data_IF_085392154188
#
_entry.id   IF_085392154188
#
_cell.length_a   1.000
_cell.length_b   1.000
_cell.length_c   1.000
_cell.angle_alpha   90.00
_cell.angle_beta   90.00
_cell.angle_gamma   90.00
#
_symmetry.space_group_name_H-M   'P 1'
#
loop_
_entity.id
_entity.type
_entity.pdbx_description
1 polymer ?
#
# COMPACT_ATOMS: atom_id res chain seq x y z
N UNK A 1 6.20 -9.46 -18.20
CA UNK A 1 5.30 -9.11 -19.51
C UNK A 1 3.76 -8.82 -18.61
N UNK A 2 3.34 -7.75 -19.55
CA UNK A 2 2.30 -7.34 -19.35
C UNK A 2 0.97 -8.25 -20.20
N UNK A 3 0.52 -9.03 -19.55
CA UNK A 3 -0.74 -9.35 -20.32
C UNK A 3 -1.89 -8.91 -20.92
N UNK A 4 -2.26 -10.04 -21.82
CA UNK A 4 -3.64 -8.98 -22.20
C UNK A 4 -4.82 -9.03 -21.47
N UNK A 5 -4.95 -8.84 -19.98
CA UNK A 5 -5.94 -8.83 -19.54
C UNK A 5 -5.53 -7.65 -18.20
N UNK A 6 -4.18 -6.51 -19.10
CA UNK A 6 -4.10 -5.64 -18.12
C UNK A 6 -3.06 -5.85 -17.13
N UNK A 7 -2.84 -6.73 -17.16
CA UNK A 7 -2.28 -7.33 -15.71
C UNK A 7 -0.52 -7.17 -16.07
N UNK A 8 0.22 -7.14 -14.99
CA UNK A 8 1.63 -7.79 -14.70
C UNK A 8 1.54 -9.05 -14.49
N UNK A 9 2.44 -9.54 -14.62
CA UNK A 9 2.67 -11.31 -14.00
C UNK A 9 4.42 -10.64 -13.50
N UNK A 10 3.39 -11.46 -12.39
CA UNK A 10 5.09 -11.01 -10.95
C UNK A 10 5.60 -12.72 -10.91
N UNK A 11 6.81 -12.71 -11.22
CA UNK A 11 7.09 -14.27 -10.45
C UNK A 11 8.47 -13.72 -9.73
N UNK A 12 8.42 -14.39 -8.46
CA UNK A 12 9.52 -14.20 -7.64
C UNK A 12 10.51 -15.00 -8.00
N UNK A 13 12.28 -14.44 -8.33
CA UNK A 13 13.11 -15.90 -8.41
C UNK A 13 13.46 -16.09 -7.03
N UNK A 14 13.43 -15.71 -5.93
CA UNK A 14 14.22 -16.36 -5.00
C UNK A 14 13.39 -17.09 -4.10
N UNK A 15 11.77 -17.55 -3.86
CA UNK A 15 11.04 -18.02 -3.87
C UNK A 15 10.45 -18.84 -4.68
N UNK A 16 10.50 -19.56 -5.32
CA UNK A 16 10.02 -20.72 -6.02
C UNK A 16 8.95 -21.34 -6.06
N UNK A 17 8.74 -21.48 -4.49
CA UNK A 17 7.40 -22.35 -3.69
C UNK A 17 6.53 -21.15 -4.08
N UNK A 18 6.62 -19.66 -4.51
CA UNK A 18 5.51 -18.93 -4.50
C UNK A 18 4.75 -18.61 -5.76
N UNK A 19 3.26 -18.93 -5.56
CA UNK A 19 2.86 -18.86 -6.53
C UNK A 19 3.01 -17.57 -7.51
N UNK A 20 3.25 -18.08 -9.16
CA UNK A 20 3.19 -16.33 -9.70
C UNK A 20 1.84 -15.61 -9.50
N UNK A 21 2.00 -14.38 -9.65
CA UNK A 21 0.70 -13.30 -9.12
C UNK A 21 0.43 -12.31 -10.70
N UNK A 22 -0.85 -12.28 -10.64
CA UNK A 22 -1.12 -11.36 -11.79
C UNK A 22 -1.84 -10.42 -10.75
N UNK A 23 -0.93 -9.02 -11.38
CA UNK A 23 -1.23 -7.62 -10.77
C UNK A 23 -1.87 -7.19 -12.11
N UNK A 24 -3.40 -6.44 -11.34
CA UNK A 24 -3.72 -5.91 -12.20
C UNK A 24 -3.60 -3.94 -12.30
N UNK A 25 -3.53 -3.50 -13.77
CA UNK A 25 -3.20 -2.35 -13.50
C UNK A 25 -4.40 -1.36 -13.85
N UNK A 26 -4.13 0.02 -13.04
CA UNK A 26 -4.62 1.19 -12.93
C UNK A 26 -4.44 1.51 -14.79
N UNK A 27 -5.04 2.73 -14.92
CA UNK A 27 -4.97 3.51 -16.14
C UNK A 27 -3.76 4.18 -15.64
N UNK A 28 -3.95 4.90 -14.50
CA UNK A 28 -2.47 5.29 -14.10
C UNK A 28 -1.00 4.88 -14.43
N UNK A 29 -0.63 3.80 -14.03
CA UNK A 29 -0.12 2.36 -13.49
C UNK A 29 0.37 2.20 -15.23
N UNK A 30 -0.41 2.09 -16.27
CA UNK A 30 -0.56 2.11 -17.99
C UNK A 30 0.25 3.59 -18.19
N UNK A 31 -0.52 4.51 -17.52
CA UNK A 31 0.12 5.77 -18.85
C UNK A 31 2.06 5.86 -17.90
N UNK A 32 2.27 5.74 -16.81
CA UNK A 32 3.50 5.54 -16.37
C UNK A 32 4.43 4.62 -16.97
N UNK A 33 3.98 3.29 -17.29
CA UNK A 33 4.75 2.43 -17.77
C UNK A 33 4.73 2.92 -19.10
N UNK A 34 3.84 3.17 -20.07
CA UNK A 34 4.10 3.63 -21.40
C UNK A 34 4.63 4.72 -21.58
N UNK A 35 4.81 5.91 -21.00
CA UNK A 35 6.04 6.64 -20.70
C UNK A 35 7.36 6.28 -21.00
N UNK A 36 7.63 4.82 -20.16
CA UNK A 36 9.31 4.79 -20.36
C UNK A 36 9.04 3.71 -21.03
N UNK A 37 8.29 3.27 -22.32
CA UNK A 37 8.24 2.00 -23.19
C UNK A 37 8.22 0.42 -22.15
N UNK A 38 7.46 0.27 -20.86
CA UNK A 38 7.86 -0.73 -20.15
C UNK A 38 9.69 -0.91 -19.20
N UNK A 39 10.36 0.02 -19.75
CA UNK A 39 11.49 0.08 -19.36
C UNK A 39 11.71 0.77 -18.29
N UNK A 40 11.63 0.28 -16.93
CA UNK A 40 11.95 1.44 -15.59
C UNK A 40 12.97 1.59 -15.75
N UNK A 41 13.55 3.11 -15.35
CA UNK A 41 15.09 3.33 -14.60
C UNK A 41 14.93 2.21 -13.27
N UNK A 42 16.11 1.79 -13.16
CA UNK A 42 16.91 1.16 -12.04
C UNK A 42 17.55 2.05 -11.41
N UNK A 43 17.16 2.22 -10.31
CA UNK A 43 17.48 3.21 -9.17
C UNK A 43 17.59 2.68 -7.67
N UNK A 44 18.33 3.30 -6.99
CA UNK A 44 18.71 2.42 -5.65
C UNK A 44 17.33 3.10 -4.85
N UNK A 45 17.01 1.93 -3.81
CA UNK A 45 15.76 2.66 -3.12
C UNK A 45 15.95 3.32 -2.43
N UNK A 46 16.90 4.10 -1.95
CA UNK A 46 17.23 5.21 -1.47
C UNK A 46 17.13 6.46 -2.22
N UNK A 47 17.45 6.64 -3.30
CA UNK A 47 17.29 7.28 -4.46
C UNK A 47 15.82 7.96 -4.74
N UNK A 48 15.24 6.48 -4.84
CA UNK A 48 13.75 6.34 -4.97
C UNK A 48 13.28 6.76 -3.69
N UNK A 49 13.14 6.82 -2.52
CA UNK A 49 12.79 7.46 -1.25
C UNK A 49 12.96 8.87 -1.32
N UNK A 50 14.64 9.36 -1.76
CA UNK A 50 14.79 10.49 -1.65
C UNK A 50 13.66 11.22 -2.55
N UNK A 51 13.37 11.05 -3.54
CA UNK A 51 12.45 11.15 -4.79
C UNK A 51 10.75 11.45 -4.39
N UNK A 52 10.52 10.52 -3.34
CA UNK A 52 9.55 10.40 -2.63
C UNK A 52 9.05 11.51 -1.90
N UNK A 53 10.20 11.78 -1.27
CA UNK A 53 10.01 13.44 0.20
C UNK A 53 10.46 13.96 -0.45
N UNK A 54 10.84 14.22 -2.00
CA UNK A 54 10.56 15.48 -2.57
C UNK A 54 9.59 16.16 -3.58
N UNK A 55 8.95 14.84 -3.84
CA UNK A 55 7.23 14.87 -4.67
C UNK A 55 6.83 15.35 -3.47
N UNK A 56 6.03 15.09 -2.26
CA UNK A 56 5.60 14.99 -0.67
C UNK A 56 5.88 16.88 -0.38
N UNK A 57 6.91 16.67 -0.13
CA UNK A 57 7.21 18.55 -0.28
C UNK A 57 6.78 19.46 -1.14
N UNK A 58 6.48 18.82 -2.19
CA UNK A 58 5.83 19.71 -3.28
C UNK A 58 4.82 20.01 -3.37
N UNK A 59 4.02 18.73 -3.08
CA UNK A 59 2.91 19.44 -2.73
C UNK A 59 2.15 19.91 -1.40
N UNK A 60 3.15 20.35 -0.33
CA UNK A 60 2.71 20.93 0.64
C UNK A 60 3.00 20.00 2.18
N UNK A 61 2.74 18.56 2.00
CA UNK A 61 2.85 18.10 3.03
C UNK A 61 3.67 18.04 3.82
N UNK A 62 4.27 18.84 4.30
CA UNK A 62 5.22 19.34 5.45
C UNK A 62 4.75 19.45 6.58
N UNK A 63 3.36 18.92 7.66
CA UNK A 63 3.14 18.90 8.92
C UNK A 63 4.36 18.04 9.44
N UNK A 64 4.08 17.84 11.10
CA UNK A 64 4.47 17.29 11.81
C UNK A 64 3.63 16.16 11.75
N UNK A 65 4.16 14.97 12.19
CA UNK A 65 3.53 13.95 12.84
C UNK A 65 4.36 13.00 14.24
N UNK A 66 3.33 12.92 14.81
CA UNK A 66 3.59 11.87 16.06
C UNK A 66 3.54 10.60 15.87
N UNK A 67 4.57 9.82 16.36
CA UNK A 67 4.63 8.40 16.58
C UNK A 67 5.05 8.05 17.67
N UNK A 68 5.38 6.67 17.93
CA UNK A 68 5.54 6.19 18.95
C UNK A 68 6.20 4.39 19.04
N UNK A 69 7.47 4.35 19.42
CA UNK A 69 8.37 3.10 19.30
C UNK A 69 8.63 2.38 20.82
N UNK A 70 8.19 1.42 20.66
CA UNK A 70 8.11 0.85 21.84
C UNK A 70 9.65 0.05 21.98
N UNK A 71 10.49 0.50 23.19
CA UNK A 71 11.53 -0.13 23.62
C UNK A 71 11.88 -1.40 25.17
N UNK A 72 11.59 -2.53 24.93
CA UNK A 72 11.42 -2.68 26.03
C UNK A 72 9.71 -2.62 26.74
N UNK A 73 9.87 -1.80 27.99
CA UNK A 73 9.09 -1.45 28.85
C UNK A 73 8.42 0.20 28.50
N UNK A 74 9.15 0.58 27.78
CA UNK A 74 9.19 2.28 27.30
C UNK A 74 8.69 2.17 26.08
N UNK A 75 7.60 3.54 26.07
CA UNK A 75 7.13 4.01 24.73
C UNK A 75 7.79 5.21 24.88
N UNK A 76 8.42 5.08 23.81
CA UNK A 76 9.03 6.70 23.40
C UNK A 76 8.36 7.08 22.47
N UNK A 77 7.79 8.78 22.56
CA UNK A 77 7.07 9.17 21.34
C UNK A 77 8.25 10.18 20.70
N UNK A 78 7.75 10.49 19.52
CA UNK A 78 8.79 11.05 18.65
C UNK A 78 7.84 12.09 17.37
N UNK A 79 8.69 13.42 17.72
CA UNK A 79 8.03 14.18 16.16
C UNK A 79 8.61 14.31 15.08
N UNK A 80 8.29 13.92 13.94
CA UNK A 80 8.74 14.42 12.62
C UNK A 80 8.18 14.84 11.40
N UNK A 81 8.80 15.56 10.43
CA UNK A 81 7.90 15.85 9.79
C UNK A 81 7.22 14.55 8.91
N UNK A 82 5.89 14.71 8.33
CA UNK A 82 5.36 13.72 7.30
C UNK A 82 6.19 12.95 6.32
N UNK A 83 7.05 13.87 5.23
CA UNK A 83 7.85 13.11 4.26
C UNK A 83 8.78 12.54 4.73
N UNK A 84 9.25 12.66 6.18
CA UNK A 84 10.08 11.46 7.17
C UNK A 84 9.49 10.38 7.43
N UNK A 85 8.42 9.83 7.39
CA UNK A 85 7.84 8.86 7.58
C UNK A 85 7.29 8.15 6.43
N UNK A 86 7.29 8.70 5.20
CA UNK A 86 7.48 8.01 3.92
C UNK A 86 8.37 7.46 3.04
N UNK A 87 8.42 6.13 2.55
CA UNK A 87 8.97 5.41 1.93
C UNK A 87 8.53 4.61 0.98
N UNK A 88 9.14 3.83 -0.13
CA UNK A 88 8.79 2.66 -0.98
C UNK A 88 7.38 1.69 -0.43
N UNK A 89 8.24 1.48 1.07
CA UNK A 89 7.67 0.19 1.91
C UNK A 89 6.12 0.44 2.67
N UNK A 90 5.69 2.18 2.33
CA UNK A 90 4.71 2.74 3.01
C UNK A 90 3.69 2.13 1.71
N UNK A 91 4.18 2.50 0.98
CA UNK A 91 3.08 2.10 -0.52
C UNK A 91 1.86 1.28 -0.45
N UNK A 92 2.80 0.16 -0.07
CA UNK A 92 1.91 -0.86 0.06
C UNK A 92 1.16 -1.23 1.36
N UNK A 93 1.41 -1.13 2.66
CA UNK A 93 0.36 -1.00 3.46
C UNK A 93 -0.80 0.26 3.26
N UNK A 94 -0.76 1.43 2.55
CA UNK A 94 -1.23 2.28 2.14
C UNK A 94 -2.11 2.10 0.92
N UNK A 95 -1.95 1.16 0.41
CA UNK A 95 -2.67 0.46 -1.14
C UNK A 95 -3.57 -0.66 -0.13
N UNK A 96 -3.25 -1.67 0.79
CA UNK A 96 -3.95 -2.38 1.28
C UNK A 96 -5.39 -1.39 2.39
N UNK A 97 -4.90 -0.75 3.10
CA UNK A 97 -6.15 -0.02 4.11
C UNK A 97 -6.95 0.85 2.90
N UNK A 98 -6.31 1.33 1.99
CA UNK A 98 -7.14 2.01 0.90
C UNK A 98 -8.23 0.72 0.60
N UNK A 99 -7.89 -0.61 -0.40
CA UNK A 99 -8.97 -1.26 -0.93
C UNK A 99 -9.58 -1.48 0.27
N UNK A 100 -9.33 -2.09 1.65
CA UNK A 100 -9.92 -2.38 2.53
C UNK A 100 -11.13 -0.89 2.83
N UNK A 101 -10.96 -0.11 2.90
CA UNK A 101 -11.98 1.12 3.11
C UNK A 101 -12.91 1.35 2.08
N UNK A 102 -12.11 0.72 0.58
CA UNK A 102 -13.27 0.69 0.19
C UNK A 102 -13.99 -0.73 -0.05
N UNK A 103 -14.34 -1.59 1.03
CA UNK A 103 -14.60 -3.03 1.73
C UNK A 103 -14.71 -3.71 0.39
N UNK A 104 -13.45 -3.91 -0.09
CA UNK A 104 -12.42 -5.28 -1.24
C UNK A 104 -12.43 -5.50 -0.30
N UNK A 105 -12.95 -7.20 -0.45
CA UNK A 105 -12.50 -8.86 -0.15
C UNK A 105 -11.35 -8.89 0.50
N UNK A 106 -10.80 -9.64 1.83
CA UNK A 106 -9.44 -9.61 2.14
C UNK A 106 -8.67 -10.24 1.18
N UNK A 107 -9.52 -11.40 0.93
CA UNK A 107 -8.66 -12.41 -0.03
C UNK A 107 -8.65 -12.09 -1.41
N UNK A 108 -9.23 -11.14 -2.12
CA UNK A 108 -8.68 -10.24 -3.29
C UNK A 108 -7.74 -9.24 -2.99
N UNK A 109 -7.29 -8.79 -1.81
CA UNK A 109 -6.41 -7.73 -1.64
C UNK A 109 -4.79 -8.56 -1.58
N UNK A 110 -4.94 -9.75 -0.61
CA UNK A 110 -4.06 -10.53 -0.32
C UNK A 110 -3.53 -11.18 -1.50
N UNK A 111 -4.38 -11.77 -2.84
CA UNK A 111 -3.70 -12.32 -3.96
C UNK A 111 -2.65 -10.93 -4.98
N UNK A 112 -3.40 -9.93 -4.35
CA UNK A 112 -2.55 -8.70 -5.53
C UNK A 112 -1.29 -8.58 -4.31
N UNK A 113 -1.80 -8.35 -3.52
CA UNK A 113 -0.38 -7.52 -2.18
C UNK A 113 0.60 -8.94 -1.89
N UNK A 114 0.10 -9.59 -1.98
CA UNK A 114 1.24 -11.19 -2.03
C UNK A 114 1.33 -11.39 -0.48
N UNK A 115 0.29 -11.33 0.09
CA UNK A 115 0.04 -12.00 1.29
C UNK A 115 -0.52 -13.17 1.75
N UNK A 116 0.60 -14.60 2.14
CA UNK A 116 -0.08 -15.88 2.65
C UNK A 116 -0.75 -16.06 3.91
N UNK A 117 -0.59 -14.88 4.77
CA UNK A 117 -0.90 -15.38 6.22
C UNK A 117 -1.95 -14.54 6.31
N UNK A 118 -2.86 -14.60 7.03
CA UNK A 118 -4.31 -13.66 7.44
C UNK A 118 -3.76 -12.80 8.76
N UNK A 119 -2.83 -13.47 9.34
CA UNK A 119 -2.26 -12.71 10.54
C UNK A 119 -1.09 -11.29 10.85
N UNK A 120 -0.66 -11.36 9.57
CA UNK A 120 0.19 -10.63 8.99
C UNK A 120 -0.41 -9.28 7.99
N UNK A 121 -1.62 -9.87 7.41
CA UNK A 121 -2.62 -9.00 6.95
C UNK A 121 -3.53 -8.56 7.79
N UNK A 122 -4.43 -8.89 8.58
CA UNK A 122 -4.91 -8.14 9.90
C UNK A 122 -4.47 -7.14 10.54
N UNK A 123 -3.09 -6.81 10.87
CA UNK A 123 -2.20 -5.52 11.14
C UNK A 123 -2.86 -4.45 10.62
N UNK A 124 -3.26 -4.35 9.05
CA UNK A 124 -4.09 -3.43 8.63
C UNK A 124 -5.42 -3.15 8.41
N UNK A 125 -6.28 -3.66 9.72
CA UNK A 125 -7.77 -3.29 9.79
C UNK A 125 -7.56 -2.42 10.86
N UNK A 126 -7.67 -1.17 10.64
CA UNK A 126 -8.57 -0.24 11.51
C UNK A 126 -9.73 -0.02 11.50
N UNK A 127 -10.77 -0.57 11.85
CA UNK A 127 -12.21 -0.30 11.74
C UNK A 127 -12.45 0.87 12.16
N UNK A 128 -12.84 2.05 11.35
CA UNK A 128 -13.18 3.09 12.01
C UNK A 128 -14.72 2.87 12.36
N UNK A 129 -15.20 3.97 13.37
CA UNK A 129 -16.21 3.70 13.87
C UNK A 129 -17.44 4.23 13.02
N UNK A 130 -17.23 5.34 12.00
CA UNK A 130 -18.37 5.32 10.91
C UNK A 130 -18.67 3.98 9.70
N UNK A 131 -17.05 3.12 9.32
CA UNK A 131 -17.49 2.17 8.99
C UNK A 131 -18.34 0.79 9.42
N UNK A 132 -18.19 1.05 10.89
CA UNK A 132 -19.23 0.31 11.57
C UNK A 132 -20.44 0.59 11.34
N UNK A 133 -20.78 1.85 11.27
CA UNK A 133 -22.44 2.15 11.71
C UNK A 133 -22.99 2.10 10.26
N UNK A 134 -22.15 2.89 9.09
CA UNK A 134 -22.27 2.15 7.94
C UNK A 134 -22.78 1.21 6.92
N UNK A 135 -22.20 0.13 7.89
CA UNK A 135 -22.39 -1.12 7.92
C UNK A 135 -23.56 -2.10 8.32
N UNK A 136 -24.10 -1.63 9.59
CA UNK A 136 -25.20 -1.92 10.38
C UNK A 136 -26.07 -1.40 9.12
N UNK A 137 -26.06 0.03 9.09
CA UNK A 137 -27.26 0.76 8.39
C UNK A 137 -27.70 0.19 6.92
N UNK A 138 -26.32 0.10 5.86
CA UNK A 138 -26.38 -0.47 4.77
C UNK A 138 -27.20 -1.58 4.52
N UNK A 139 -27.45 -2.81 5.62
CA UNK A 139 -27.54 -4.44 5.82
C UNK A 139 -29.31 -4.09 6.26
N UNK A 140 -29.65 -3.31 7.35
CA UNK A 140 -30.35 -3.05 8.51
C UNK A 140 -31.47 -2.11 8.24
N UNK A 141 -31.05 -1.20 7.45
CA UNK A 141 -31.94 0.39 7.30
C UNK A 141 -31.85 0.40 6.19
N UNK A 142 -32.17 -0.04 4.98
CA UNK A 142 -32.07 -0.37 3.58
C UNK A 142 -33.45 -1.01 3.42
N UNK A 143 -34.53 -1.09 4.31
CA UNK A 143 -35.90 -1.66 4.18
C UNK A 143 -36.30 -0.37 4.26
#
# INVERSE_FOLDING_TARGET
MVTLNNCILLKEEKNSNKDTRLIPLSNIAKDILGKYDYKLPLISNQKQNEAIKEVIEKIGFTHDVEYSRVKGVVQERFVRQFKDRISTHTARPSFITIMRNKGIADKTIMSISGHTGIKSFNQYHQVDNAARLNAITSVFDSF
#
